data_IF_564239382178
#
_entry.id   IF_564239382178
#
_cell.length_a   1.000
_cell.length_b   1.000
_cell.length_c   1.000
_cell.angle_alpha   90.00
_cell.angle_beta   90.00
_cell.angle_gamma   90.00
#
_symmetry.space_group_name_H-M   'P 1'
#
loop_
_entity.id
_entity.type
_entity.pdbx_description
1 polymer ?
#
# COMPACT_ATOMS: atom_id res chain seq x y z
N UNK A 1 11.23 -22.95 -24.47
CA UNK A 1 9.32 -22.72 -24.65
C UNK A 1 8.71 -21.38 -24.01
N UNK A 2 8.61 -20.26 -24.67
CA UNK A 2 7.84 -19.03 -23.80
C UNK A 2 6.51 -20.10 -23.65
N UNK A 3 6.37 -19.69 -22.51
CA UNK A 3 4.66 -20.08 -21.94
C UNK A 3 3.89 -19.29 -22.92
N UNK A 4 2.59 -19.39 -23.48
CA UNK A 4 1.70 -19.15 -23.61
C UNK A 4 1.16 -18.48 -22.51
N UNK A 5 0.87 -17.22 -22.55
CA UNK A 5 -0.36 -16.56 -21.54
C UNK A 5 0.34 -16.25 -19.90
N UNK A 6 2.28 -16.40 -20.24
CA UNK A 6 2.59 -15.46 -18.72
C UNK A 6 2.67 -13.94 -18.92
N UNK A 7 2.61 -13.44 -19.63
CA UNK A 7 3.04 -11.65 -19.41
C UNK A 7 2.00 -11.30 -18.69
N UNK A 8 2.90 -9.95 -17.41
CA UNK A 8 1.64 -9.41 -16.58
C UNK A 8 2.22 -7.95 -17.10
N UNK A 9 1.02 -6.92 -16.86
CA UNK A 9 1.53 -5.73 -16.94
C UNK A 9 1.00 -5.54 -15.33
N UNK A 10 1.97 -4.33 -14.41
CA UNK A 10 1.49 -3.78 -13.54
C UNK A 10 1.95 -2.35 -13.87
N UNK A 11 0.83 -2.20 -13.10
CA UNK A 11 0.80 -0.36 -12.92
C UNK A 11 0.78 0.17 -10.90
N UNK A 12 1.39 0.58 -10.98
CA UNK A 12 1.54 1.90 -9.63
C UNK A 12 2.84 2.83 -9.39
N UNK A 13 2.65 3.09 -8.44
CA UNK A 13 3.70 3.65 -7.27
C UNK A 13 5.50 3.11 -7.88
N UNK A 14 5.16 1.83 -6.48
CA UNK A 14 6.35 1.08 -6.93
C UNK A 14 6.04 -0.35 -7.06
N UNK A 15 6.69 -0.57 -8.51
CA UNK A 15 6.48 -1.52 -9.18
C UNK A 15 7.21 -3.01 -8.70
N UNK A 16 8.59 -2.51 -8.36
CA UNK A 16 9.51 -3.45 -8.11
C UNK A 16 9.20 -4.54 -7.43
N UNK A 17 8.53 -4.69 -6.22
CA UNK A 17 8.52 -5.89 -5.23
C UNK A 17 7.76 -6.87 -5.77
N UNK A 18 6.62 -6.37 -6.69
CA UNK A 18 5.67 -7.59 -7.57
C UNK A 18 6.24 -8.14 -8.93
N UNK A 19 7.29 -7.06 -9.65
CA UNK A 19 8.00 -7.81 -10.62
C UNK A 19 9.21 -8.20 -10.32
N UNK A 20 9.78 -8.25 -9.11
CA UNK A 20 10.80 -9.02 -8.83
C UNK A 20 10.34 -10.36 -8.37
N UNK A 21 8.87 -10.66 -7.94
CA UNK A 21 8.05 -11.94 -7.40
C UNK A 21 7.92 -12.67 -8.77
N UNK A 22 6.99 -11.85 -9.90
CA UNK A 22 6.66 -12.47 -10.93
C UNK A 22 7.72 -13.00 -11.91
N UNK A 23 8.98 -12.25 -11.41
CA UNK A 23 10.05 -12.30 -12.77
C UNK A 23 10.73 -13.93 -11.96
N UNK A 24 10.47 -13.88 -10.56
CA UNK A 24 11.19 -15.20 -10.10
C UNK A 24 10.15 -16.13 -10.22
N UNK A 25 8.87 -15.88 -10.57
CA UNK A 25 7.92 -17.05 -10.98
C UNK A 25 7.79 -17.58 -12.56
N UNK A 26 8.81 -16.81 -13.09
CA UNK A 26 9.07 -16.57 -14.81
C UNK A 26 7.91 -16.46 -15.48
N UNK A 27 7.28 -15.20 -14.92
CA UNK A 27 6.59 -14.25 -16.02
C UNK A 27 7.37 -13.77 -16.23
N UNK A 28 6.82 -13.00 -17.98
CA UNK A 28 7.19 -11.80 -18.60
C UNK A 28 6.61 -10.52 -17.95
N UNK A 29 7.46 -9.21 -17.30
CA UNK A 29 7.03 -8.46 -16.85
C UNK A 29 7.12 -7.02 -17.77
N UNK A 30 6.17 -6.46 -17.37
CA UNK A 30 5.72 -4.91 -17.98
C UNK A 30 5.47 -4.29 -16.65
N UNK A 31 5.77 -2.81 -16.95
CA UNK A 31 5.70 -2.15 -15.86
C UNK A 31 5.00 -0.59 -16.08
N UNK A 32 4.13 0.56 -15.70
CA UNK A 32 3.94 1.73 -15.72
C UNK A 32 4.48 1.98 -14.37
N UNK A 33 5.69 2.35 -14.39
CA UNK A 33 6.05 2.57 -12.63
C UNK A 33 6.07 3.91 -12.21
N UNK A 34 5.90 4.90 -11.01
CA UNK A 34 6.22 5.94 -11.05
C UNK A 34 7.76 6.47 -10.91
N UNK A 35 8.28 5.97 -9.82
CA UNK A 35 9.78 6.32 -9.54
C UNK A 35 10.86 5.39 -10.74
N UNK A 36 10.97 4.75 -10.81
CA UNK A 36 11.67 3.40 -11.60
C UNK A 36 13.27 3.58 -11.19
N UNK A 37 12.84 2.90 -10.18
CA UNK A 37 14.11 2.05 -9.13
C UNK A 37 15.12 1.44 -10.02
N UNK A 38 16.40 1.93 -9.30
CA UNK A 38 17.38 1.21 -9.99
C UNK A 38 17.35 -0.47 -9.73
N UNK A 39 16.84 -1.31 -8.92
CA UNK A 39 16.36 -2.79 -8.83
C UNK A 39 15.23 -3.23 -9.50
N UNK A 40 14.55 -1.88 -10.28
CA UNK A 40 13.57 -2.70 -10.87
C UNK A 40 13.76 -3.42 -12.12
N UNK A 41 15.07 -2.94 -12.90
CA UNK A 41 14.99 -3.06 -14.43
C UNK A 41 15.65 -4.18 -15.16
N UNK A 42 16.38 -5.23 -14.31
CA UNK A 42 16.55 -6.23 -14.23
C UNK A 42 15.26 -7.49 -14.20
N UNK A 43 14.20 -7.36 -13.82
CA UNK A 43 13.11 -7.82 -13.45
C UNK A 43 11.69 -7.46 -14.92
N UNK A 44 12.21 -6.53 -15.62
CA UNK A 44 11.17 -6.32 -16.49
C UNK A 44 11.30 -6.72 -17.82
N UNK A 45 10.59 -6.96 -18.83
CA UNK A 45 10.67 -6.29 -20.91
C UNK A 45 10.62 -5.17 -21.24
N UNK A 46 9.82 -4.43 -20.37
CA UNK A 46 9.83 -3.26 -21.06
C UNK A 46 8.69 -2.06 -20.09
N UNK A 47 8.52 -0.74 -20.01
CA UNK A 47 8.05 -0.28 -19.39
C UNK A 47 8.09 1.19 -19.20
N UNK A 48 7.05 2.02 -18.80
CA UNK A 48 7.18 3.16 -18.67
C UNK A 48 7.12 3.60 -17.35
N UNK A 49 8.52 4.87 -17.28
CA UNK A 49 8.85 5.07 -15.77
C UNK A 49 8.57 6.73 -16.01
N UNK A 50 7.35 6.93 -15.31
CA UNK A 50 6.63 8.12 -15.40
C UNK A 50 7.78 9.67 -15.34
N UNK A 51 8.22 9.31 -13.53
CA UNK A 51 9.25 10.78 -13.34
C UNK A 51 10.54 10.70 -14.68
N UNK A 52 10.86 9.41 -14.68
CA UNK A 52 12.23 10.01 -16.01
C UNK A 52 11.31 10.27 -17.74
N UNK A 53 10.25 10.21 -17.79
CA UNK A 53 9.58 10.35 -19.48
C UNK A 53 9.27 11.83 -19.37
N UNK A 54 8.82 12.21 -18.07
CA UNK A 54 8.14 14.10 -17.59
C UNK A 54 9.57 14.83 -17.71
N UNK A 55 10.98 14.16 -17.44
CA UNK A 55 11.93 14.71 -16.75
C UNK A 55 11.58 15.42 -15.38
N UNK A 56 11.16 15.58 -14.35
CA UNK A 56 10.82 15.77 -13.27
C UNK A 56 10.40 15.22 -11.91
N UNK A 57 10.45 15.62 -10.72
CA UNK A 57 10.24 15.32 -9.40
C UNK A 57 8.31 14.96 -8.99
N UNK A 58 8.34 13.60 -8.30
CA UNK A 58 7.05 13.14 -7.98
C UNK A 58 6.34 14.39 -7.13
N UNK A 59 7.24 16.03 -6.44
CA UNK A 59 6.22 17.09 -5.78
C UNK A 59 5.86 17.63 -6.36
N UNK A 60 6.31 17.66 -7.84
CA UNK A 60 6.04 18.78 -8.88
C UNK A 60 4.56 18.04 -9.58
N UNK A 61 4.44 16.72 -9.78
CA UNK A 61 3.14 16.28 -10.55
C UNK A 61 2.29 15.53 -9.57
N UNK A 62 2.72 15.53 -8.48
CA UNK A 62 1.88 14.51 -7.13
C UNK A 62 0.46 14.67 -7.62
N UNK A 63 -0.05 16.34 -7.93
CA UNK A 63 -1.56 16.58 -7.81
C UNK A 63 -2.27 15.45 -8.85
N UNK A 64 -1.51 15.16 -10.17
CA UNK A 64 -2.15 14.71 -11.57
C UNK A 64 -1.44 13.20 -11.46
N UNK A 65 -0.62 12.66 -11.06
CA UNK A 65 -0.04 11.28 -11.10
C UNK A 65 -1.25 10.31 -10.86
N UNK A 66 -2.48 10.42 -11.40
CA UNK A 66 -3.12 9.19 -12.07
C UNK A 66 -3.79 9.36 -13.05
N UNK A 67 -3.27 10.58 -13.57
CA UNK A 67 -3.40 10.89 -15.01
C UNK A 67 -2.44 10.74 -15.91
N UNK A 68 -1.26 10.80 -15.12
CA UNK A 68 -0.08 10.38 -15.82
C UNK A 68 0.06 8.21 -15.56
N UNK A 69 -0.32 7.95 -14.46
CA UNK A 69 -0.27 6.17 -14.73
C UNK A 69 -1.34 5.40 -15.44
N UNK A 70 -2.56 6.74 -15.90
CA UNK A 70 -3.46 6.37 -16.52
C UNK A 70 -2.72 6.50 -18.20
N UNK A 71 -2.42 7.55 -18.71
CA UNK A 71 -1.44 7.86 -19.77
C UNK A 71 -0.63 6.94 -20.07
N UNK A 72 0.01 6.87 -19.26
CA UNK A 72 1.60 5.65 -19.69
C UNK A 72 0.74 4.05 -19.74
N UNK A 73 0.11 3.75 -18.85
CA UNK A 73 -0.77 2.80 -19.31
C UNK A 73 -1.26 2.21 -20.83
N UNK A 74 -2.21 3.49 -21.18
CA UNK A 74 -2.66 3.08 -22.29
C UNK A 74 -1.31 3.25 -23.66
N UNK A 75 -0.19 4.12 -23.66
CA UNK A 75 0.86 4.48 -24.42
C UNK A 75 1.43 3.04 -23.88
N UNK A 76 1.65 2.34 -23.01
CA UNK A 76 2.34 0.71 -23.09
C UNK A 76 1.48 0.03 -23.63
N UNK A 77 0.33 -0.11 -23.57
CA UNK A 77 -0.79 -1.59 -24.11
C UNK A 77 -0.97 -1.04 -25.68
N UNK A 78 -0.73 0.27 -26.18
CA UNK A 78 -0.71 0.16 -27.88
C UNK A 78 0.26 -0.81 -28.32
N UNK A 79 2.09 -0.13 -27.34
CA UNK A 79 3.35 -0.51 -27.98
C UNK A 79 3.24 -2.15 -27.83
N UNK A 80 2.40 -3.42 -26.76
CA UNK A 80 2.36 -4.07 -26.55
C UNK A 80 1.30 -4.70 -26.15
N UNK A 81 0.39 -4.88 -27.50
CA UNK A 81 -1.29 -5.52 -27.69
C UNK A 81 -1.45 -7.08 -27.21
N UNK A 82 0.11 -7.51 -27.01
CA UNK A 82 -0.27 -9.06 -26.53
C UNK A 82 -0.03 -10.00 -25.11
N UNK A 83 0.01 -8.49 -24.13
CA UNK A 83 -0.44 -8.35 -22.73
C UNK A 83 -1.36 -9.02 -22.48
N UNK A 84 -0.71 -9.90 -22.07
CA UNK A 84 -1.96 -11.32 -21.03
C UNK A 84 -2.64 -10.83 -19.79
N UNK A 85 -1.97 -10.17 -18.99
CA UNK A 85 -2.83 -9.79 -17.52
C UNK A 85 -2.32 -8.43 -17.44
N UNK A 86 -3.19 -7.72 -16.23
CA UNK A 86 -2.76 -6.42 -15.99
C UNK A 86 -3.29 -6.33 -14.59
N UNK A 87 -2.44 -6.17 -13.58
CA UNK A 87 -2.44 -5.67 -12.06
C UNK A 87 -2.14 -4.67 -11.72
N UNK A 88 -3.07 -3.59 -11.07
CA UNK A 88 -2.78 -2.49 -10.43
C UNK A 88 -2.54 -2.28 -8.82
N UNK A 89 -0.86 -1.87 -8.64
CA UNK A 89 -0.94 -1.96 -7.49
C UNK A 89 -1.40 -0.49 -6.91
N UNK A 90 -0.16 0.40 -6.05
CA UNK A 90 -0.81 1.64 -5.37
C UNK A 90 -0.82 2.47 -6.48
N UNK A 91 -1.87 3.93 -6.39
CA UNK A 91 -2.01 4.79 -6.85
C UNK A 91 -3.03 5.17 -7.39
N UNK A 92 -3.96 3.80 -7.79
CA UNK A 92 -5.21 4.40 -8.44
C UNK A 92 -6.47 3.90 -7.82
N UNK A 93 -6.02 3.74 -6.19
CA UNK A 93 -7.24 2.96 -5.30
C UNK A 93 -8.30 3.46 -5.17
N UNK A 94 -8.55 4.94 -5.45
CA UNK A 94 -9.52 5.70 -5.14
C UNK A 94 -9.81 6.31 -6.55
N UNK A 95 -9.63 6.11 -7.95
CA UNK A 95 -9.12 6.96 -8.46
C UNK A 95 -10.20 6.12 -9.91
N UNK A 96 -11.10 5.98 -9.74
CA UNK A 96 -12.33 5.05 -10.14
C UNK A 96 -12.35 5.41 -11.88
N UNK A 97 -12.46 6.28 -11.73
CA UNK A 97 -12.55 7.32 -13.09
C UNK A 97 -11.30 6.63 -14.61
N UNK A 98 -10.28 6.94 -14.01
CA UNK A 98 -9.04 5.94 -14.38
C UNK A 98 -9.13 4.67 -14.85
N UNK A 99 -9.56 4.02 -13.72
CA UNK A 99 -9.65 2.62 -13.88
C UNK A 99 -10.71 2.27 -15.01
N UNK A 100 -11.40 3.13 -14.86
CA UNK A 100 -12.55 2.95 -15.89
C UNK A 100 -12.11 3.09 -16.97
N UNK A 101 -10.90 3.97 -17.50
CA UNK A 101 -11.10 4.35 -18.84
C UNK A 101 -9.56 3.42 -19.36
N UNK A 102 -9.11 2.91 -18.45
CA UNK A 102 -7.57 2.08 -18.80
C UNK A 102 -8.90 0.31 -19.47
N UNK A 103 -9.89 0.30 -19.01
CA UNK A 103 -10.55 -1.24 -18.51
C UNK A 103 -11.42 -0.70 -20.14
N UNK A 104 -11.97 0.29 -20.58
CA UNK A 104 -12.90 1.14 -21.47
C UNK A 104 -11.79 0.34 -22.96
N UNK A 105 -10.58 0.86 -22.58
CA UNK A 105 -9.38 0.84 -23.89
C UNK A 105 -9.33 -0.43 -23.68
N UNK A 106 -9.07 -1.09 -23.31
CA UNK A 106 -8.52 -2.85 -23.36
C UNK A 106 -10.17 -3.76 -24.14
N UNK A 107 -10.92 -2.72 -23.73
CA UNK A 107 -12.31 -3.38 -24.13
C UNK A 107 -12.03 -3.30 -25.53
N UNK A 108 -12.52 -2.30 -25.47
CA UNK A 108 -12.70 -1.47 -27.14
C UNK A 108 -11.44 -1.24 -28.06
N UNK A 109 -10.36 -1.55 -27.66
CA UNK A 109 -9.00 -2.11 -28.70
C UNK A 109 -9.07 -3.82 -28.75
N UNK A 110 -9.90 -4.49 -28.08
CA UNK A 110 -10.50 -5.93 -27.90
C UNK A 110 -9.42 -6.62 -28.07
N UNK A 111 -8.41 -5.91 -26.78
CA UNK A 111 -6.92 -6.70 -26.18
C UNK A 111 -7.28 -7.85 -24.99
N UNK A 112 -6.75 -8.77 -25.14
CA UNK A 112 -7.03 -10.43 -24.65
C UNK A 112 -6.25 -10.03 -23.27
N UNK A 113 -6.93 -9.23 -22.71
CA UNK A 113 -5.98 -8.55 -20.87
C UNK A 113 -6.77 -9.43 -20.03
N UNK A 114 -6.39 -10.15 -19.30
CA UNK A 114 -7.49 -10.29 -17.78
C UNK A 114 -7.07 -9.39 -16.69
N UNK A 115 -8.02 -8.72 -16.78
CA UNK A 115 -7.86 -7.73 -15.45
C UNK A 115 -7.33 -8.68 -14.10
N UNK A 116 -6.58 -8.68 -13.20
CA UNK A 116 -6.41 -9.19 -12.09
C UNK A 116 -6.71 -8.18 -10.90
N UNK A 117 -7.48 -7.77 -10.78
CA UNK A 117 -7.88 -6.88 -9.60
C UNK A 117 -9.48 -6.60 -9.24
N UNK A 118 -9.61 -6.07 -7.93
CA UNK A 118 -11.34 -6.43 -8.22
C UNK A 118 -11.92 -5.42 -8.77
N UNK A 119 -13.29 -5.75 -9.21
CA UNK A 119 -14.13 -5.25 -9.71
C UNK A 119 -14.33 -3.87 -9.02
N UNK A 120 -14.55 -3.18 -9.52
CA UNK A 120 -15.38 -1.39 -9.10
C UNK A 120 -15.96 -1.23 -8.67
N UNK A 121 -17.28 -2.07 -8.68
CA UNK A 121 -18.07 -1.63 -7.48
C UNK A 121 -17.81 -2.54 -5.84
N UNK A 122 -17.05 -3.90 -5.96
CA UNK A 122 -16.38 -4.38 -4.95
C UNK A 122 -14.97 -2.98 -4.26
N UNK A 123 -14.35 -2.49 -5.02
CA UNK A 123 -13.18 -1.57 -4.22
C UNK A 123 -14.30 -0.04 -3.72
N UNK A 124 -15.16 0.07 -4.85
CA UNK A 124 -16.21 1.34 -4.17
C UNK A 124 -16.48 0.65 -2.86
N UNK A 125 -16.91 -0.32 -2.48
CA UNK A 125 -18.13 -1.01 -1.29
C UNK A 125 -17.07 -0.80 -0.19
N UNK A 126 -15.50 -1.52 -0.38
CA UNK A 126 -14.19 -1.60 0.46
C UNK A 126 -13.90 0.04 0.75
N UNK A 127 -13.68 0.74 0.29
CA UNK A 127 -13.60 2.11 0.30
C UNK A 127 -14.46 3.18 0.82
N UNK A 128 -15.92 2.65 1.40
CA UNK A 128 -16.71 3.06 2.11
C UNK A 128 -16.59 3.02 3.86
N UNK A 129 -15.98 3.16 4.39
CA UNK A 129 -15.70 2.96 5.78
C UNK A 129 -16.65 3.17 6.47
N UNK A 130 -17.43 4.37 5.94
CA UNK A 130 -18.95 3.93 7.14
C UNK A 130 -19.49 3.37 6.90
N UNK A 131 -19.64 3.03 5.56
CA UNK A 131 -20.63 1.14 5.47
C UNK A 131 -20.34 0.23 6.19
N UNK A 132 -18.80 0.02 5.50
CA UNK A 132 -17.61 -0.88 5.80
C UNK A 132 -17.85 -1.44 7.95
N UNK A 133 -17.92 0.04 8.69
CA UNK A 133 -18.34 0.38 9.61
C UNK A 133 -19.57 -0.27 10.47
N UNK A 134 -20.72 -0.06 9.66
CA UNK A 134 -22.32 -0.65 9.88
C UNK A 134 -22.20 -2.27 9.34
N UNK A 135 -21.62 -2.54 8.69
CA UNK A 135 -21.31 -4.18 8.31
C UNK A 135 -21.02 -4.52 9.79
N UNK A 136 -19.79 -4.50 10.51
CA UNK A 136 -18.84 -4.83 11.40
C UNK A 136 -19.78 -4.69 12.58
N UNK A 137 -20.42 -3.40 12.54
CA UNK A 137 -22.01 -2.97 13.97
C UNK A 137 -22.67 -4.18 13.94
N UNK A 138 -23.52 -4.77 13.06
CA UNK A 138 -24.65 -5.19 12.82
C UNK A 138 -23.66 -6.89 13.30
N UNK A 139 -22.42 -7.31 13.20
CA UNK A 139 -21.67 -8.76 13.74
C UNK A 139 -21.19 -8.16 15.08
N UNK A 140 -21.78 -7.09 15.60
CA UNK A 140 -21.04 -7.32 16.93
C UNK A 140 -20.00 -6.98 17.17
N UNK A 141 -18.75 -6.30 16.19
CA UNK A 141 -17.90 -5.65 15.76
C UNK A 141 -17.68 -4.78 16.75
N UNK A 142 -16.55 -4.29 17.50
CA UNK A 142 -16.13 -2.51 17.77
C UNK A 142 -15.48 -1.73 16.50
N UNK A 143 -16.24 -0.84 16.31
CA UNK A 143 -15.96 0.31 15.37
C UNK A 143 -15.37 1.37 15.72
N UNK A 144 -14.37 2.16 15.34
CA UNK A 144 -14.66 3.85 15.69
C UNK A 144 -15.53 4.64 15.24
N UNK A 145 -15.96 5.16 15.78
CA UNK A 145 -16.98 6.37 15.93
C UNK A 145 -16.68 7.25 14.69
N UNK A 146 -17.66 7.56 13.20
CA UNK A 146 -16.52 8.01 11.94
C UNK A 146 -18.45 8.31 11.97
N UNK A 147 -17.76 9.78 11.48
CA UNK A 147 -18.96 10.44 10.49
C UNK A 147 -18.46 11.36 9.27
N UNK A 148 -19.39 11.98 8.26
CA UNK A 148 -18.70 12.70 7.51
C UNK A 148 -19.11 14.25 8.09
N UNK A 149 -17.95 15.25 8.14
CA UNK A 149 -17.54 15.89 8.37
C UNK A 149 -18.34 17.26 7.47
N UNK A 150 -19.32 17.79 8.28
CA UNK A 150 -20.36 18.73 7.81
C UNK A 150 -19.90 20.64 7.93
N UNK A 151 -19.31 20.56 9.42
CA UNK A 151 -19.21 21.72 9.57
C UNK A 151 -18.31 21.69 11.52
N UNK A 152 -17.46 22.13 11.72
CA UNK A 152 -17.12 22.30 13.04
C UNK A 152 -18.26 22.57 14.18
N UNK A 153 -19.41 22.76 14.36
CA UNK A 153 -20.76 23.05 15.51
C UNK A 153 -21.29 22.16 14.73
N UNK A 154 -20.90 21.08 13.97
CA UNK A 154 -22.15 20.01 13.87
C UNK A 154 -20.97 18.75 14.37
N UNK A 155 -19.40 19.10 15.05
CA UNK A 155 -18.90 17.38 15.35
C UNK A 155 -20.19 17.34 16.41
N UNK A 156 -20.33 15.40 16.29
CA UNK A 156 -21.14 14.57 17.54
C UNK A 156 -20.71 15.01 18.42
N UNK A 157 -21.69 14.93 19.26
CA UNK A 157 -20.79 15.03 21.47
C UNK A 157 -20.30 13.64 21.63
N UNK A 158 -20.72 12.43 20.39
CA UNK A 158 -20.11 11.45 20.80
C UNK A 158 -18.30 11.09 20.43
N UNK A 159 -17.86 12.10 19.71
CA UNK A 159 -16.79 12.11 19.07
C UNK A 159 -15.87 13.12 20.15
N UNK A 160 -15.14 12.97 20.66
CA UNK A 160 -14.22 13.78 21.72
C UNK A 160 -12.89 14.23 21.25
N UNK A 161 -11.75 15.34 21.64
CA UNK A 161 -10.88 15.51 21.31
C UNK A 161 -10.21 14.38 22.45
N UNK A 162 -8.99 14.02 21.99
CA UNK A 162 -8.24 14.39 20.57
C UNK A 162 -9.05 13.58 19.05
N UNK A 163 -9.46 13.84 18.40
CA UNK A 163 -9.51 13.06 16.99
C UNK A 163 -9.24 13.30 16.22
N UNK A 164 -9.35 12.19 15.24
CA UNK A 164 -9.08 11.85 13.38
C UNK A 164 -9.52 12.91 12.41
N UNK A 165 -9.33 13.71 11.84
CA UNK A 165 -9.59 14.67 10.85
C UNK A 165 -8.82 14.09 9.55
N UNK A 166 -10.22 13.11 8.73
CA UNK A 166 -9.18 12.62 7.43
C UNK A 166 -9.95 12.70 6.40
N UNK A 167 -9.08 12.56 4.83
CA UNK A 167 -10.07 12.88 3.63
C UNK A 167 -10.67 11.35 3.44
N UNK A 168 -12.21 11.47 3.03
CA UNK A 168 -12.94 9.95 2.54
C UNK A 168 -11.87 9.29 1.26
N UNK A 169 -11.16 10.18 0.51
CA UNK A 169 -10.32 8.97 -0.29
C UNK A 169 -8.47 9.99 -0.09
N UNK A 170 -7.77 8.77 -0.05
CA UNK A 170 -6.34 8.65 0.40
C UNK A 170 -6.27 7.77 0.78
N UNK A 171 -4.68 7.75 0.95
CA UNK A 171 -3.64 6.69 0.89
C UNK A 171 -2.22 6.98 1.64
N UNK A 172 -1.92 5.80 2.29
CA UNK A 172 -0.64 6.55 3.01
C UNK A 172 -0.45 6.81 4.01
N UNK A 173 -1.96 7.90 4.41
CA UNK A 173 -1.76 8.58 5.84
C UNK A 173 -1.47 10.43 5.70
N UNK A 174 -0.95 10.37 4.02
CA UNK A 174 -1.31 11.80 3.66
C UNK A 174 -2.02 12.34 4.29
N UNK A 175 -3.53 12.54 4.32
CA UNK A 175 -4.71 13.15 4.83
C UNK A 175 -5.23 12.62 5.79
N UNK A 176 -4.04 12.28 6.94
CA UNK A 176 -4.86 12.00 8.24
C UNK A 176 -4.06 13.07 9.14
N UNK A 177 -4.89 13.70 9.61
CA UNK A 177 -4.66 14.40 10.71
C UNK A 177 -5.34 14.48 12.51
N UNK A 178 -4.81 14.12 13.52
CA UNK A 178 -4.85 14.05 14.69
C UNK A 178 -4.85 15.38 15.22
N UNK A 179 -5.86 15.78 15.91
CA UNK A 179 -7.04 17.20 16.18
C UNK A 179 -7.00 17.01 17.80
N UNK A 180 -6.46 18.21 18.26
CA UNK A 180 -6.41 18.07 19.91
C UNK A 180 -7.19 19.02 20.41
N UNK A 181 -7.87 20.04 19.62
CA UNK A 181 -8.86 20.73 20.31
C UNK A 181 -9.83 21.35 18.82
N UNK A 182 -10.63 22.18 19.42
CA UNK A 182 -11.19 22.62 18.31
C UNK A 182 -10.28 24.06 17.21
N UNK A 183 -9.85 24.63 18.18
CA UNK A 183 -8.68 25.69 17.43
C UNK A 183 -7.53 25.39 16.52
N UNK A 184 -7.53 24.02 16.68
CA UNK A 184 -6.38 23.24 16.03
C UNK A 184 -7.47 22.72 14.51
N UNK A 185 -8.54 22.79 14.71
CA UNK A 185 -9.14 22.05 13.44
C UNK A 185 -9.30 23.63 12.62
N UNK A 186 -10.00 24.48 13.49
CA UNK A 186 -9.75 25.87 12.48
C UNK A 186 -9.13 26.38 11.60
N UNK A 187 -7.77 26.10 12.56
CA UNK A 187 -6.52 26.35 12.04
C UNK A 187 -5.71 26.01 10.41
N UNK A 188 -6.13 24.46 10.61
CA UNK A 188 -6.15 23.43 9.88
C UNK A 188 -6.76 23.53 8.80
N UNK A 189 -8.20 23.31 8.81
CA UNK A 189 -9.25 23.63 7.37
C UNK A 189 -8.57 25.17 7.18
N UNK A 190 -8.38 26.20 7.27
CA UNK A 190 -7.87 27.67 6.89
C UNK A 190 -6.93 27.20 6.20
N UNK A 191 -5.72 26.36 6.61
CA UNK A 191 -4.64 26.13 5.86
C UNK A 191 -5.03 24.80 4.41
N UNK A 192 -5.49 24.42 4.62
CA UNK A 192 -6.22 23.78 3.25
C UNK A 192 -6.52 24.31 2.14
N UNK A 193 -6.76 25.40 2.03
CA UNK A 193 -7.28 26.48 1.65
C UNK A 193 -8.85 26.97 0.68
N UNK A 194 -9.25 27.68 0.78
CA UNK A 194 -10.91 27.81 0.56
C UNK A 194 -11.05 27.01 -0.53
N UNK A 195 -10.02 27.41 -1.57
CA UNK A 195 -10.78 26.97 -2.93
C UNK A 195 -10.66 25.22 -3.02
N UNK A 196 -9.81 24.58 -2.30
CA UNK A 196 -9.90 23.19 -2.25
C UNK A 196 -10.13 22.30 -1.30
N UNK A 197 -10.73 23.02 -0.44
CA UNK A 197 -11.46 22.16 1.10
C UNK A 197 -13.09 22.51 1.00
N UNK A 198 -13.22 21.05 0.33
CA UNK A 198 -14.67 20.93 0.56
C UNK A 198 -15.08 19.67 1.99
N UNK A 199 -15.98 20.52 2.32
CA UNK A 199 -16.17 19.50 3.96
C UNK A 199 -16.96 17.94 3.65
N UNK A 200 -17.23 18.17 2.70
CA UNK A 200 -18.48 16.48 1.98
C UNK A 200 -17.20 15.71 1.69
N UNK A 201 -15.79 15.94 1.52
CA UNK A 201 -14.88 15.16 1.09
C UNK A 201 -14.14 14.76 2.34
N UNK A 202 -14.25 14.87 3.54
CA UNK A 202 -13.59 14.41 4.91
C UNK A 202 -14.59 13.90 5.88
N UNK A 203 -14.01 13.22 6.92
CA UNK A 203 -14.52 12.16 8.12
C UNK A 203 -13.74 13.04 8.85
N UNK A 204 -14.75 12.90 10.12
CA UNK A 204 -14.45 12.97 11.74
C UNK A 204 -14.45 11.67 12.10
N UNK A 205 -13.40 11.64 13.15
CA UNK A 205 -13.09 9.80 13.57
C UNK A 205 -12.61 10.20 15.18
N UNK A 206 -13.20 8.94 15.83
CA UNK A 206 -12.60 8.53 17.05
C UNK A 206 -10.87 8.57 17.07
N UNK A 207 -10.46 9.16 17.79
CA UNK A 207 -8.97 8.44 17.94
C UNK A 207 -8.86 7.46 18.77
N UNK A 208 -8.32 6.37 17.92
CA UNK A 208 -8.12 5.13 18.50
C UNK A 208 -6.92 5.12 18.79
N UNK A 209 -6.41 5.22 20.27
CA UNK A 209 -4.72 5.19 20.59
C UNK A 209 -4.68 3.48 21.07
N UNK A 210 -3.61 3.40 20.32
CA UNK A 210 -2.98 1.49 19.73
C UNK A 210 -1.84 1.12 19.18
N UNK A 211 -2.20 -0.12 19.01
CA UNK A 211 -1.17 -0.48 18.38
C UNK A 211 -1.30 -0.52 17.05
N UNK A 212 -0.94 0.13 16.07
CA UNK A 212 -1.21 -0.38 13.95
C UNK A 212 -1.09 -1.80 13.83
N UNK A 213 -1.95 -2.41 12.89
CA UNK A 213 -1.86 -3.60 12.78
C UNK A 213 -2.25 -3.81 11.19
N UNK A 214 -1.97 -4.69 10.65
CA UNK A 214 -2.93 -4.97 9.29
C UNK A 214 -2.41 -6.50 9.32
N UNK A 215 -3.66 -6.41 8.12
CA UNK A 215 -3.40 -8.47 7.68
C UNK A 215 -3.77 -8.30 6.15
N UNK A 216 -3.01 -9.34 5.40
CA UNK A 216 -3.10 -9.50 4.57
C UNK A 216 -3.81 -10.20 4.58
N UNK A 217 -4.49 -10.51 3.04
CA UNK A 217 -5.30 -11.63 2.47
C UNK A 217 -5.22 -12.24 1.25
N UNK A 218 -5.67 -13.69 0.76
CA UNK A 218 -6.26 -13.77 -0.29
C UNK A 218 -7.39 -14.54 -0.63
N UNK A 219 -8.29 -14.31 -1.61
CA UNK A 219 -9.45 -14.48 -2.04
C UNK A 219 -10.19 -14.63 -3.45
N UNK A 220 -11.03 -15.91 -3.60
CA UNK A 220 -11.35 -15.74 -5.09
C UNK A 220 -13.09 -15.54 -5.09
N UNK A 221 -13.30 -14.51 -4.65
CA UNK A 221 -14.65 -13.76 -4.34
C UNK A 221 -15.30 -14.61 -3.39
N UNK A 222 -15.30 -15.62 -3.13
CA UNK A 222 -16.46 -16.13 -1.76
C UNK A 222 -15.50 -16.69 -0.61
N UNK A 223 -14.85 -17.15 -1.25
CA UNK A 223 -13.83 -17.40 0.15
C UNK A 223 -12.48 -17.12 0.68
N UNK A 224 -12.02 -16.85 1.44
CA UNK A 224 -10.72 -15.64 1.60
C UNK A 224 -9.96 -17.25 2.87
N UNK A 225 -8.67 -16.72 2.48
CA UNK A 225 -7.31 -17.37 3.52
C UNK A 225 -6.41 -15.70 4.01
N UNK A 226 -6.05 -16.23 5.21
CA UNK A 226 -5.23 -15.38 5.82
C UNK A 226 -3.77 -15.47 5.07
N UNK A 227 -3.20 -14.65 4.73
CA UNK A 227 -1.94 -14.86 4.60
C UNK A 227 -0.58 -14.66 5.79
N UNK A 228 -1.10 -12.79 5.85
CA UNK A 228 0.21 -12.40 7.11
C UNK A 228 -0.81 -11.80 8.10
N UNK A 229 -0.65 -11.63 9.55
CA UNK A 229 -0.83 -10.50 10.28
C UNK A 229 0.27 -9.73 10.50
N UNK A 230 0.29 -8.55 10.27
CA UNK A 230 1.72 -7.60 10.33
C UNK A 230 1.47 -6.60 11.51
N UNK A 231 2.73 -6.58 12.36
CA UNK A 231 3.02 -5.08 12.85
C UNK A 231 3.13 -3.56 11.84
N UNK A 232 2.37 -2.78 12.06
CA UNK A 232 2.37 -1.40 10.62
C UNK A 232 3.70 -0.59 11.63
N UNK A 233 4.40 0.04 10.67
CA UNK A 233 5.29 0.81 11.34
C UNK A 233 4.49 2.40 10.48
N UNK A 234 4.14 3.32 11.54
CA UNK A 234 3.63 4.63 10.92
C UNK A 234 4.53 5.60 11.90
N UNK A 235 4.52 6.94 11.23
CA UNK A 235 5.09 7.93 11.82
C UNK A 235 6.52 7.44 12.79
N UNK A 236 7.12 7.12 12.14
CA UNK A 236 7.70 6.72 12.99
C UNK A 236 9.59 7.90 12.75
N UNK A 237 9.75 8.64 13.26
CA UNK A 237 11.02 9.84 13.41
C UNK A 237 11.90 9.64 12.57
N UNK A 238 12.39 8.20 13.20
CA UNK A 238 14.16 8.32 12.34
C UNK A 238 13.83 7.76 11.09
N UNK A 239 12.49 7.40 10.51
CA UNK A 239 12.44 6.92 9.23
C UNK A 239 12.50 8.75 8.32
N UNK A 240 12.51 9.66 9.01
CA UNK A 240 12.00 10.95 8.70
C UNK A 240 10.84 10.99 7.81
N UNK A 241 9.60 10.67 8.04
CA UNK A 241 8.32 10.80 7.74
C UNK A 241 7.78 11.81 7.25
N UNK A 242 7.03 12.32 6.72
CA UNK A 242 6.68 14.10 6.01
C UNK A 242 5.69 14.55 6.65
N UNK A 243 5.06 13.12 7.62
CA UNK A 243 3.73 13.28 8.36
C UNK A 243 3.49 12.26 9.12
N UNK A 244 3.13 12.23 11.00
CA UNK A 244 2.66 11.90 11.60
C UNK A 244 1.68 10.34 11.60
N UNK A 245 1.15 10.21 10.42
CA UNK A 245 0.76 9.25 10.39
C UNK A 245 0.90 8.50 8.75
N UNK A 246 2.33 9.12 8.30
CA UNK A 246 2.85 8.24 7.17
C UNK A 246 3.30 6.34 7.44
N UNK A 247 2.57 6.04 6.05
CA UNK A 247 2.94 4.74 6.45
C UNK A 247 4.58 4.79 6.33
N UNK A 248 5.57 3.85 7.61
CA UNK A 248 6.77 3.94 7.12
C UNK A 248 7.37 1.83 6.87
N UNK A 249 5.96 1.81 7.17
CA UNK A 249 6.83 0.12 6.44
C UNK A 249 5.80 -1.35 7.81
N UNK A 250 6.27 -2.35 7.73
CA UNK A 250 5.55 -3.51 8.30
C UNK A 250 6.54 -4.27 8.72
N UNK A 251 6.72 -4.53 10.13
CA UNK A 251 7.35 -6.54 10.52
C UNK A 251 6.36 -7.72 10.09
N UNK A 252 7.13 -8.88 9.74
CA UNK A 252 6.04 -9.70 9.26
C UNK A 252 6.81 -10.81 10.17
N UNK A 253 6.08 -12.11 10.94
CA UNK A 253 5.06 -11.95 11.08
C UNK A 253 4.76 -10.66 12.52
N UNK A 254 3.52 -9.93 12.86
CA UNK A 254 3.26 -9.25 13.89
C UNK A 254 3.35 -9.93 15.09
N UNK A 255 3.99 -9.29 16.37
CA UNK A 255 4.03 -10.02 17.31
C UNK A 255 2.90 -9.69 18.35
N UNK A 256 1.72 -10.46 18.35
CA UNK A 256 0.35 -9.91 18.78
C UNK A 256 -0.01 -11.73 19.38
N UNK A 257 -0.86 -11.40 20.87
CA UNK A 257 -1.07 -12.77 20.74
C UNK A 257 -2.38 -12.98 20.11
N UNK A 258 -2.33 -14.21 20.60
CA UNK A 258 -3.34 -15.14 20.04
C UNK A 258 -5.14 -14.74 19.40
N UNK A 259 -5.69 -14.09 20.32
CA UNK A 259 -6.85 -13.32 20.30
C UNK A 259 -6.97 -12.03 19.30
N UNK A 260 -5.78 -11.36 19.60
CA UNK A 260 -5.60 -9.87 18.82
C UNK A 260 -5.82 -10.60 17.08
N UNK A 261 -4.55 -11.73 17.12
CA UNK A 261 -4.78 -12.11 15.90
C UNK A 261 -5.93 -12.66 15.36
N UNK A 262 -6.99 -13.57 15.92
CA UNK A 262 -8.26 -14.54 15.66
C UNK A 262 -8.99 -13.44 15.19
N UNK A 263 -9.30 -12.73 16.41
CA UNK A 263 -10.48 -11.53 15.73
C UNK A 263 -9.72 -10.49 14.78
N UNK A 264 -8.58 -10.00 14.46
CA UNK A 264 -8.23 -9.75 13.22
C UNK A 264 -8.61 -10.45 11.80
N UNK A 265 -8.08 -12.06 11.93
CA UNK A 265 -8.71 -12.95 10.75
C UNK A 265 -9.41 -12.92 10.80
N UNK A 266 -11.35 -13.05 11.79
CA UNK A 266 -12.37 -13.60 11.60
C UNK A 266 -13.00 -12.02 11.01
N UNK A 267 -12.42 -10.70 11.51
CA UNK A 267 -13.01 -9.64 10.97
C UNK A 267 -12.47 -9.54 9.49
N UNK A 268 -11.10 -9.55 8.83
CA UNK A 268 -10.43 -9.60 7.39
C UNK A 268 -11.40 -10.57 6.64
N UNK A 269 -11.72 -11.83 6.95
CA UNK A 269 -12.46 -13.05 6.11
C UNK A 269 -13.91 -12.39 5.75
N UNK A 270 -14.76 -11.83 6.87
CA UNK A 270 -15.67 -11.83 7.01
C UNK A 270 -16.32 -10.72 6.04
N UNK A 271 -15.02 -9.52 6.23
CA UNK A 271 -15.18 -8.02 5.34
C UNK A 271 -14.95 -8.97 3.83
N UNK A 272 -14.00 -9.44 3.33
CA UNK A 272 -12.97 -9.94 2.31
C UNK A 272 -14.71 -11.10 1.22
N UNK A 273 -14.97 -11.88 1.88
CA UNK A 273 -16.14 -12.78 1.33
C UNK A 273 -17.50 -12.02 1.34
N UNK A 274 -18.15 -10.57 2.17
CA UNK A 274 -19.04 -9.68 2.02
C UNK A 274 -18.73 -8.82 1.08
N UNK A 275 -17.89 -8.23 0.90
CA UNK A 275 -17.56 -7.61 -0.29
C UNK A 275 -16.83 -8.13 -1.41
N UNK A 276 -16.78 -9.74 -1.64
CA UNK A 276 -16.79 -10.34 -2.75
C UNK A 276 -15.20 -10.29 -3.06
N UNK A 277 -14.65 -9.65 -2.41
CA UNK A 277 -12.79 -9.10 -2.99
C UNK A 277 -12.12 -10.55 -3.44
N UNK A 278 -11.12 -10.60 -4.27
CA UNK A 278 -10.06 -11.02 -5.40
C UNK A 278 -9.14 -10.93 -5.38
N UNK A 279 -8.31 -12.04 -5.24
CA UNK A 279 -6.62 -11.74 -5.14
C UNK A 279 -6.29 -11.52 -4.09
N UNK A 280 -5.21 -10.91 -3.57
CA UNK A 280 -4.66 -10.39 -2.52
C UNK A 280 -5.15 -9.08 -2.08
N UNK A 281 -5.75 -9.01 -0.70
CA UNK A 281 -6.23 -6.97 -0.05
C UNK A 281 -5.63 -7.06 1.35
N UNK A 282 -5.51 -6.30 1.12
CA UNK A 282 -4.86 -5.43 2.80
C UNK A 282 -6.46 -4.78 3.64
N UNK A 283 -6.13 -5.18 5.05
CA UNK A 283 -7.04 -4.80 5.90
C UNK A 283 -6.14 -4.17 7.14
N UNK A 284 -6.17 -2.95 7.35
CA UNK A 284 -4.80 -1.65 8.69
C UNK A 284 -6.37 -1.71 9.16
N UNK A 285 -5.82 -1.63 10.90
CA UNK A 285 -6.22 -2.09 11.70
C UNK A 285 -5.34 -1.13 13.28
N UNK A 286 -6.11 -1.16 14.17
CA UNK A 286 -5.16 0.00 15.61
C UNK A 286 -5.78 -1.01 16.67
N UNK A 287 -5.17 -1.82 17.61
CA UNK A 287 -5.39 -2.41 18.23
C UNK A 287 -5.31 -1.45 19.80
N UNK A 288 -6.29 -1.81 20.53
CA UNK A 288 -6.45 -0.61 21.63
C UNK A 288 -6.99 -1.80 22.55
N UNK A 289 -6.38 -1.56 23.53
CA UNK A 289 -6.23 -3.20 24.49
C UNK A 289 -5.97 -4.51 24.20
N UNK A 290 -5.40 -4.36 23.18
CA UNK A 290 -5.75 -5.99 22.27
C UNK A 290 -6.91 -6.54 21.45
N UNK A 291 -7.96 -5.11 20.95
CA UNK A 291 -8.89 -5.48 20.38
C UNK A 291 -8.90 -4.75 18.95
N UNK A 292 -8.72 -5.44 17.71
CA UNK A 292 -8.96 -4.52 16.88
C UNK A 292 -9.77 -3.42 16.15
N UNK A 293 -9.12 -2.66 15.73
CA UNK A 293 -10.57 -1.53 15.08
C UNK A 293 -9.94 -1.25 13.91
N UNK A 294 -11.21 -1.40 12.74
CA UNK A 294 -10.30 -1.68 11.64
C UNK A 294 -10.51 0.10 11.30
N UNK A 295 -9.59 0.77 10.26
CA UNK A 295 -8.58 2.21 9.83
C UNK A 295 -9.75 1.77 8.68
N UNK A 296 -9.26 1.30 7.67
CA UNK A 296 -9.19 0.89 6.13
C UNK A 296 -8.96 -0.33 5.82
N UNK A 297 -10.05 -0.55 4.35
CA UNK A 297 -9.66 -1.73 3.43
C UNK A 297 -9.14 -1.13 1.99
N UNK A 298 -7.67 -2.28 1.69
CA UNK A 298 -7.06 -1.54 0.36
C UNK A 298 -7.57 -2.71 0.03
N UNK A 299 -8.19 -2.45 -1.38
CA UNK A 299 -9.01 -3.32 -2.49
C UNK A 299 -7.75 -4.17 -3.54
N UNK A 300 -6.70 -4.47 -2.64
CA UNK A 300 -5.22 -4.17 -3.62
C UNK A 300 -4.25 -4.89 -2.87
N UNK A 301 -3.06 -5.34 -3.76
CA UNK A 301 -1.83 -5.93 -3.05
C UNK A 301 -0.92 -4.90 -2.09
N UNK A 302 -1.22 -4.97 -0.54
CA UNK A 302 -0.24 -4.09 -0.02
C UNK A 302 0.90 -4.03 -0.06
N UNK A 303 1.66 -3.04 0.73
CA UNK A 303 3.24 -2.59 0.59
C UNK A 303 3.56 -3.66 1.38
N UNK A 304 2.93 -3.98 2.15
CA UNK A 304 3.79 -5.83 2.72
C UNK A 304 4.12 -6.87 2.57
N UNK A 305 3.68 -6.73 1.26
CA UNK A 305 3.56 -8.34 0.42
C UNK A 305 4.92 -8.78 0.03
N UNK A 306 6.04 -7.39 -0.01
CA UNK A 306 7.27 -8.26 -0.36
C UNK A 306 8.16 -8.96 1.13
N UNK A 307 7.59 -8.73 2.71
CA UNK A 307 7.80 -8.73 3.59
C UNK A 307 7.01 -10.26 4.01
N UNK A 308 6.05 -10.17 3.57
CA UNK A 308 5.03 -11.64 3.75
C UNK A 308 5.82 -12.62 2.98
N UNK A 309 5.91 -12.34 1.65
CA UNK A 309 6.91 -13.87 0.77
C UNK A 309 7.97 -14.18 1.39
N UNK A 310 8.94 -13.06 2.02
CA UNK A 310 10.65 -13.27 2.60
C UNK A 310 10.20 -13.71 3.43
N UNK A 311 9.47 -13.61 4.60
CA UNK A 311 9.27 -14.61 5.96
C UNK A 311 8.73 -15.85 5.79
N UNK A 312 7.83 -16.30 5.18
CA UNK A 312 7.21 -17.03 4.45
C UNK A 312 7.93 -17.92 3.60
N UNK A 313 8.89 -17.21 2.83
CA UNK A 313 9.46 -17.89 1.48
C UNK A 313 8.54 -18.63 0.52
N UNK A 314 7.64 -17.50 0.08
CA UNK A 314 6.43 -18.44 -0.46
C UNK A 314 6.35 -17.26 -1.65
N UNK A 315 6.10 -17.72 -2.78
CA UNK A 315 5.52 -16.63 -4.01
C UNK A 315 3.97 -16.21 -4.25
N UNK A 316 3.87 -15.08 -3.20
CA UNK A 316 2.53 -14.92 -3.07
C UNK A 316 1.89 -14.05 -4.33
N UNK A 317 2.35 -13.61 -5.06
CA UNK A 317 2.03 -12.81 -6.74
C UNK A 317 1.86 -14.03 -7.59
N UNK A 318 2.33 -15.02 -7.79
CA UNK A 318 2.25 -16.19 -8.40
C UNK A 318 0.37 -16.50 -7.83
N UNK A 319 0.66 -16.20 -6.02
CA UNK A 319 -0.68 -16.88 -5.50
C UNK A 319 -1.98 -16.49 -5.94
N UNK A 320 -1.71 -14.77 -5.99
CA UNK A 320 -2.64 -13.84 -6.15
C UNK A 320 -3.06 -14.03 -7.71
N UNK A 321 -2.01 -14.27 -9.14
CA UNK A 321 -2.74 -14.31 -10.46
C UNK A 321 -3.48 -15.54 -10.29
N UNK A 322 -3.11 -17.00 -9.63
CA UNK A 322 -3.54 -17.95 -9.64
C UNK A 322 -5.07 -17.88 -8.97
N UNK A 323 -5.44 -17.23 -7.97
CA UNK A 323 -6.78 -16.81 -7.38
C UNK A 323 -7.85 -16.58 -8.18
N UNK A 324 -7.37 -15.87 -9.11
CA UNK A 324 -8.72 -15.87 -10.14
C UNK A 324 -8.63 -16.66 -11.07
N UNK A 325 -7.98 -18.12 -11.13
CA UNK A 325 -8.45 -19.23 -11.61
C UNK A 325 -9.63 -20.40 -10.76
N UNK A 326 -10.40 -20.48 -10.93
CA UNK A 326 -11.16 -21.47 -9.84
C UNK A 326 -10.68 -22.51 -9.50
N UNK A 327 -10.00 -23.02 -10.49
CA UNK A 327 -9.60 -24.59 -10.73
C UNK A 327 -8.16 -24.48 -9.88
N UNK A 328 -7.31 -23.38 -9.31
CA UNK A 328 -6.64 -23.33 -8.34
C UNK A 328 -6.53 -22.99 -7.30
N UNK A 329 -7.96 -23.00 -6.56
CA UNK A 329 -8.21 -22.37 -5.43
C UNK A 329 -7.89 -23.48 -4.42
N UNK A 330 -7.99 -24.54 -4.67
CA UNK A 330 -7.48 -25.77 -3.51
C UNK A 330 -6.21 -25.87 -3.45
N UNK A 331 -5.52 -25.16 -4.36
CA UNK A 331 -3.98 -25.78 -4.49
C UNK A 331 -3.56 -24.39 -3.72
N UNK A 332 -4.06 -23.22 -3.41
CA UNK A 332 -4.04 -22.10 -2.69
C UNK A 332 -4.24 -22.27 -1.45
N UNK A 333 -5.13 -22.66 -1.14
CA UNK A 333 -5.67 -23.30 0.31
C UNK A 333 -4.72 -24.15 1.22
N UNK A 334 -3.86 -25.41 -0.24
CA UNK A 334 -2.92 -26.09 0.52
C UNK A 334 -1.91 -25.82 0.85
N UNK A 335 -1.61 -24.80 -0.13
CA UNK A 335 -0.13 -24.29 0.30
C UNK A 335 -0.42 -23.47 1.69
N UNK A 336 -1.21 -22.66 2.06
CA UNK A 336 -1.32 -21.40 2.73
C UNK A 336 -1.41 -22.30 4.33
N UNK A 337 -2.59 -23.93 4.21
CA UNK A 337 -2.48 -24.25 5.59
C UNK A 337 -1.26 -24.82 6.17
N UNK A 338 -0.31 -25.12 4.89
CA UNK A 338 1.11 -25.84 5.19
C UNK A 338 1.89 -24.85 5.49
N UNK A 339 1.59 -23.68 5.37
CA UNK A 339 2.17 -22.23 5.39
C UNK A 339 3.28 -22.05 6.75
N UNK A 340 4.30 -21.62 6.70
CA UNK A 340 4.74 -21.09 8.51
C UNK A 340 5.34 -19.95 8.01
N UNK A 341 5.87 -19.08 8.92
CA UNK A 341 6.68 -17.99 9.00
C UNK A 341 7.89 -18.60 9.20
N UNK A 342 9.16 -18.90 8.30
CA UNK A 342 10.31 -19.30 8.73
C UNK A 342 11.17 -18.15 9.32
N UNK A 343 10.99 -17.10 8.95
CA UNK A 343 11.96 -15.43 9.61
C UNK A 343 11.22 -14.87 9.60
N UNK A 344 11.80 -13.56 10.98
CA UNK A 344 10.53 -12.39 10.72
C UNK A 344 11.45 -11.42 9.80
N UNK A 345 10.89 -10.70 8.95
CA UNK A 345 11.03 -10.07 8.06
C UNK A 345 10.51 -8.03 8.70
N UNK A 346 11.55 -7.29 8.28
CA UNK A 346 10.96 -6.04 8.82
C UNK A 346 11.39 -4.99 7.17
N UNK A 347 10.29 -4.56 6.42
CA UNK A 347 10.41 -3.93 5.54
C UNK A 347 10.10 -2.19 5.81
N UNK A 348 10.89 -1.34 5.83
CA UNK A 348 10.84 0.25 6.02
C UNK A 348 11.04 1.20 5.26
N UNK A 349 10.82 2.05 5.05
CA UNK A 349 10.28 3.13 4.16
C UNK A 349 11.44 4.41 4.82
N UNK A 350 12.38 4.52 4.13
CA UNK A 350 13.70 6.02 4.59
C UNK A 350 13.14 6.97 3.09
N UNK A 351 12.62 8.34 4.01
CA UNK A 351 12.17 9.72 3.77
C UNK A 351 13.35 10.69 3.76
N UNK A 352 13.20 11.94 2.49
CA UNK A 352 14.63 12.26 2.55
C UNK A 352 13.92 13.68 3.75
N UNK A 353 15.03 13.94 4.93
CA UNK A 353 14.93 14.54 6.20
C UNK A 353 14.86 16.07 5.00
N UNK A 354 15.82 15.84 4.33
CA UNK A 354 15.77 17.68 3.22
C UNK A 354 16.05 17.41 2.15
N UNK A 355 16.72 18.40 0.87
CA UNK A 355 16.85 18.14 0.06
C UNK A 355 18.23 17.30 -0.10
N UNK A 356 18.37 16.05 -0.92
CA UNK A 356 19.73 15.40 -0.85
C UNK A 356 20.48 15.19 -1.96
N UNK A 357 21.64 15.21 -2.28
CA UNK A 357 22.13 15.24 -3.63
C UNK A 357 22.35 14.20 -4.03
N UNK A 358 22.55 13.39 -5.75
CA UNK A 358 23.02 12.16 -6.36
C UNK A 358 24.17 11.73 -5.84
N UNK A 359 25.33 11.91 -5.21
CA UNK A 359 26.26 11.42 -4.75
C UNK A 359 25.65 10.98 -3.54
N UNK A 360 25.36 11.85 -2.29
CA UNK A 360 24.54 11.04 -1.04
C UNK A 360 23.59 9.65 -1.55
N UNK A 361 22.59 10.26 -2.48
CA UNK A 361 21.80 8.88 -2.44
C UNK A 361 22.85 7.61 -3.42
N UNK A 362 23.54 7.77 -4.09
CA UNK A 362 24.50 6.90 -5.03
C UNK A 362 24.90 5.87 -3.44
N UNK A 363 25.54 6.79 -2.52
CA UNK A 363 26.33 5.95 -1.17
C UNK A 363 25.24 4.76 -0.69
N UNK A 364 24.03 5.92 -0.39
CA UNK A 364 22.84 4.74 0.48
C UNK A 364 22.41 4.03 -0.56
N UNK A 365 22.60 3.78 -2.03
CA UNK A 365 22.07 2.86 -2.64
C UNK A 365 23.09 1.45 -2.50
N UNK A 366 24.33 1.49 -2.17
CA UNK A 366 25.38 0.70 -1.86
C UNK A 366 25.32 -0.50 -0.88
N UNK A 367 24.47 0.37 0.25
CA UNK A 367 24.90 -0.30 1.21
C UNK A 367 23.94 -1.58 0.95
N UNK A 368 23.91 -2.60 1.90
CA UNK A 368 23.54 -3.51 1.87
C UNK A 368 21.81 -3.43 2.72
N UNK A 369 21.27 -4.45 2.29
CA UNK A 369 19.61 -4.45 2.67
C UNK A 369 18.98 -3.69 2.26
N UNK A 370 19.13 -2.60 1.39
CA UNK A 370 18.56 -1.28 0.80
C UNK A 370 17.40 -2.17 -0.72
N UNK A 371 16.77 -1.68 -0.85
CA UNK A 371 16.05 -1.99 -2.08
C UNK A 371 15.06 -0.85 -2.61
N UNK A 372 14.41 -1.25 -3.69
CA UNK A 372 13.72 0.77 -4.14
C UNK A 372 14.70 1.39 -4.10
N UNK A 373 15.83 1.37 -5.06
CA UNK A 373 17.07 1.88 -4.91
C UNK A 373 16.35 3.34 -5.92
N UNK A 374 16.80 4.77 -5.26
CA UNK A 374 15.99 5.72 -6.10
C UNK A 374 17.27 5.51 -7.11
N UNK A 375 16.86 6.12 -8.64
CA UNK A 375 17.47 6.79 -9.48
C UNK A 375 17.39 8.42 -10.12
N UNK A 376 18.01 8.89 -8.80
CA UNK A 376 17.35 10.41 -9.00
C UNK A 376 18.00 11.13 -10.59
N UNK A 377 17.11 11.41 -11.38
CA UNK A 377 17.32 12.89 -12.32
C UNK A 377 18.00 13.69 -12.23
N UNK A 378 17.61 14.27 -10.48
CA UNK A 378 17.84 15.43 -9.60
C UNK A 378 18.17 15.24 -8.69
N UNK A 379 18.15 16.46 -7.59
CA UNK A 379 18.23 15.61 -6.22
C UNK A 379 16.68 15.38 -5.75
N UNK A 380 16.71 14.42 -4.90
CA UNK A 380 15.21 14.30 -3.93
C UNK A 380 14.81 15.15 -3.11
N UNK A 381 13.63 15.23 -2.90
CA UNK A 381 13.55 16.63 -1.97
C UNK A 381 12.87 16.51 -0.93
N UNK A 382 13.04 17.25 0.05
CA UNK A 382 12.20 16.49 1.21
C UNK A 382 11.23 16.11 1.64
N UNK A 383 10.85 14.75 1.94
CA UNK A 383 9.74 13.95 2.23
C UNK A 383 9.07 13.11 0.95
N UNK A 384 10.21 13.60 0.40
CA UNK A 384 9.89 12.00 -0.58
C UNK A 384 10.89 10.56 -0.18
N UNK A 385 10.51 9.64 -0.73
CA UNK A 385 10.94 8.45 -0.16
C UNK A 385 12.68 8.34 -1.10
N UNK A 386 13.20 7.67 -0.30
CA UNK A 386 14.95 7.28 -0.83
C UNK A 386 15.26 6.02 -0.82
N UNK A 387 14.26 5.19 -0.09
CA UNK A 387 14.77 3.49 -0.59
C UNK A 387 13.94 2.43 0.39
N UNK A 388 13.89 1.78 0.09
CA UNK A 388 13.29 0.49 1.42
C UNK A 388 14.14 0.04 1.63
N UNK A 389 14.47 -0.52 3.43
CA UNK A 389 15.09 -1.52 3.81
C UNK A 389 14.34 -2.50 4.40
N UNK A 390 14.73 -3.63 3.63
CA UNK A 390 14.50 -5.33 3.67
C UNK A 390 15.18 -5.76 4.93
N UNK A 391 15.25 -6.19 5.86
CA UNK A 391 16.20 -7.04 7.03
C UNK A 391 15.69 -8.20 7.29
N UNK A 392 15.99 -9.22 7.26
CA UNK A 392 15.23 -10.43 7.92
C UNK A 392 16.50 -11.55 8.68
N UNK A 393 15.33 -11.72 9.62
CA UNK A 393 16.01 -12.07 11.12
C UNK A 393 15.36 -13.57 12.36
N UNK A 394 15.73 -14.01 12.90
CA UNK A 394 15.14 -15.18 13.11
C UNK A 394 14.81 -14.79 14.28
N UNK A 395 14.05 -13.37 15.20
CA UNK A 395 12.76 -12.84 15.69
C UNK A 395 12.76 -11.27 15.26
N UNK A 396 11.65 -11.02 16.02
CA UNK A 396 11.03 -9.63 15.84
C UNK A 396 11.78 -8.79 16.17
N UNK A 397 12.66 -8.93 17.30
CA UNK A 397 13.72 -7.78 17.68
C UNK A 397 14.52 -7.58 17.14
N UNK A 398 15.34 -8.57 16.35
CA UNK A 398 16.23 -8.54 15.75
C UNK A 398 15.81 -7.87 14.88
N UNK A 399 14.91 -8.28 13.95
CA UNK A 399 14.66 -7.79 12.76
C UNK A 399 14.36 -6.53 12.51
N UNK A 400 13.59 -5.84 13.50
CA UNK A 400 12.94 -4.60 13.53
C UNK A 400 14.65 -3.94 14.12
N UNK A 401 15.55 -4.05 15.06
CA UNK A 401 16.23 -3.18 15.54
C UNK A 401 17.35 -3.08 14.54
N UNK A 402 17.28 -4.67 13.58
CA UNK A 402 18.55 -4.48 12.60
C UNK A 402 17.98 -3.46 11.44
N UNK A 403 16.74 -3.54 11.26
CA UNK A 403 16.13 -2.07 9.85
C UNK A 403 16.57 -1.31 10.42
N UNK A 404 16.45 -0.58 11.94
CA UNK A 404 16.99 0.86 12.41
C UNK A 404 18.38 0.99 12.31
N UNK A 405 18.79 -0.21 12.62
CA UNK A 405 20.43 0.16 12.25
C UNK A 405 21.16 0.94 10.90
N UNK A 406 20.40 0.20 10.30
CA UNK A 406 20.51 0.64 8.73
C UNK A 406 20.22 2.43 8.35
N UNK A 407 18.34 2.21 8.88
CA UNK A 407 18.27 3.63 8.82
C UNK A 407 18.94 4.77 9.50
N UNK A 408 19.88 4.25 10.42
CA UNK A 408 20.53 5.39 11.26
C UNK A 408 22.01 5.53 10.40
N UNK A 409 22.29 4.57 9.54
CA UNK A 409 23.68 4.73 9.22
C UNK A 409 22.94 5.83 7.69
N UNK A 410 21.87 5.16 7.17
CA UNK A 410 21.48 6.39 6.09
C UNK A 410 21.21 7.57 6.50
N UNK A 411 21.16 7.94 7.47
CA UNK A 411 21.35 9.47 8.38
C UNK A 411 22.26 10.23 8.30
N UNK A 412 23.68 9.17 8.79
CA UNK A 412 24.76 9.53 8.71
C UNK A 412 25.61 9.35 7.43
N UNK A 413 25.13 9.16 6.67
CA UNK A 413 25.23 9.17 5.25
C UNK A 413 25.07 10.49 4.77
N UNK A 414 23.39 10.65 4.89
CA UNK A 414 22.86 12.46 4.88
C UNK A 414 23.51 13.61 5.97
N UNK A 415 23.71 13.37 6.86
CA UNK A 415 24.26 14.50 7.63
C UNK A 415 25.96 14.72 7.31
N UNK A 416 26.86 13.76 6.51
CA UNK A 416 27.94 14.48 6.34
C UNK A 416 28.00 16.10 5.86
N UNK A 417 28.43 16.77 5.46
CA UNK A 417 29.05 18.10 4.82
C UNK A 417 30.38 17.46 4.29
N UNK A 418 30.34 17.22 3.12
CA UNK A 418 31.40 17.48 1.54
C UNK A 418 31.72 18.83 1.36
#
# INVERSE_FOLDING_TARGET
MEKKGNSVLIVGFNTRPLAYSLYKAGYIVYVVDFFGDLDLFPYIKDGSIIIKELGTSYKLIQKNYHRYLTEFTIKLLERNPKIDNLIIASGLDDQIEERNQILRIIRDRNYKIKNLNNDIINIKNARNIIEVNKLLKEKGYKVPITEPFESINKIPPSITFPLIFKKRKSSGGINVYKIENKEKLIFLIKNLGRKEFKPSDWLIQEFIEGIPASCTTISNGNETKIISINRQVIGLDILNPPKDFMYCGNIVPGNFISRAKKLIAEISIALANRLRLKGINGFDFVLRRQYPYLMEINPRIPGSISASEHSMELNLIDLHIKSFNKNCWNEIVEILDNASYKKYATKLIYFAPKEVDINKITKVNHLKYIHDKTDPIKSIMQGEPICSILFIENSFANSFFGALKIADNITKILSLNY
#
